data_IF_421730626311
#
_entry.id   IF_421730626311
#
_cell.length_a   1.000
_cell.length_b   1.000
_cell.length_c   1.000
_cell.angle_alpha   90.00
_cell.angle_beta   90.00
_cell.angle_gamma   90.00
#
_symmetry.space_group_name_H-M   'P 1'
#
loop_
_entity.id
_entity.type
_entity.pdbx_description
1 polymer ?
#
# COMPACT_ATOMS: atom_id res chain seq x y z
N UNK A 1 26.02 53.59 45.57
CA UNK A 1 24.63 54.01 44.92
C UNK A 1 24.95 53.50 43.61
N UNK A 2 23.79 52.78 43.33
CA UNK A 2 22.32 51.73 43.54
C UNK A 2 22.07 52.44 42.33
N UNK A 3 21.30 52.09 41.71
CA UNK A 3 20.35 51.31 41.20
C UNK A 3 20.29 49.98 39.66
N UNK A 4 20.73 48.87 40.44
CA UNK A 4 19.95 47.70 40.09
C UNK A 4 18.96 47.87 39.75
N UNK A 5 17.42 48.42 38.63
CA UNK A 5 16.30 47.91 38.31
C UNK A 5 16.30 46.75 37.51
N UNK A 6 16.71 45.48 38.25
CA UNK A 6 16.44 44.16 37.05
C UNK A 6 14.70 43.45 37.56
N UNK A 7 14.05 44.66 37.38
CA UNK A 7 12.47 44.10 37.42
C UNK A 7 12.37 43.06 36.40
N UNK A 8 13.06 41.62 36.73
CA UNK A 8 12.59 40.72 35.64
C UNK A 8 11.06 40.08 36.54
N UNK A 9 9.70 40.34 36.20
CA UNK A 9 8.67 39.70 37.27
C UNK A 9 9.27 38.31 37.70
N UNK A 10 9.30 37.47 38.11
CA UNK A 10 9.63 36.03 38.84
C UNK A 10 8.52 35.27 37.98
N UNK A 11 9.26 34.91 37.55
CA UNK A 11 8.71 33.65 36.73
C UNK A 11 8.26 32.54 37.79
N UNK A 12 7.54 32.56 38.41
CA UNK A 12 6.84 31.55 39.61
C UNK A 12 6.32 30.51 38.93
N UNK A 13 6.31 30.31 37.52
CA UNK A 13 5.96 29.21 36.64
C UNK A 13 7.16 28.46 35.57
N UNK A 14 7.29 27.34 36.40
CA UNK A 14 8.26 26.66 34.47
C UNK A 14 7.11 25.53 33.83
N UNK A 15 7.64 25.83 32.30
CA UNK A 15 6.78 24.54 31.84
C UNK A 15 6.82 23.41 32.20
N UNK A 16 5.67 22.52 32.37
CA UNK A 16 6.09 20.93 33.25
C UNK A 16 6.95 20.23 31.77
N UNK A 17 6.59 20.17 30.73
CA UNK A 17 7.28 19.52 29.67
C UNK A 17 8.06 20.22 28.91
N UNK A 18 9.46 19.86 27.96
CA UNK A 18 10.25 20.43 27.22
C UNK A 18 9.01 21.37 25.90
N UNK A 19 9.13 22.73 26.08
CA UNK A 19 8.48 23.45 24.99
C UNK A 19 9.36 23.57 23.74
N UNK A 20 8.67 23.27 22.13
CA UNK A 20 9.65 23.23 21.18
C UNK A 20 8.88 24.52 20.78
N UNK A 21 9.36 25.72 19.78
CA UNK A 21 8.70 26.99 19.64
C UNK A 21 8.16 26.48 17.84
N UNK A 22 8.78 25.04 17.44
CA UNK A 22 8.01 24.86 16.52
C UNK A 22 6.83 23.88 16.43
N UNK A 23 6.22 23.71 15.46
CA UNK A 23 4.76 22.92 15.12
C UNK A 23 5.49 21.14 15.33
N UNK A 24 4.58 20.79 16.09
CA UNK A 24 4.99 19.31 16.11
C UNK A 24 5.27 18.76 14.89
N UNK A 25 5.89 17.77 14.78
CA UNK A 25 6.88 17.13 13.14
C UNK A 25 5.55 15.83 13.66
N UNK A 26 4.87 15.33 12.40
CA UNK A 26 4.28 14.32 12.16
C UNK A 26 5.26 13.55 13.12
N UNK A 27 4.41 12.25 13.72
CA UNK A 27 4.69 10.95 14.36
C UNK A 27 5.52 10.67 12.94
N UNK A 28 7.00 9.52 13.41
CA UNK A 28 7.77 9.12 12.36
C UNK A 28 7.03 7.55 12.58
N UNK A 29 6.89 6.72 11.11
CA UNK A 29 6.83 5.47 10.59
C UNK A 29 7.61 4.84 11.05
N UNK A 30 7.83 3.79 11.97
CA UNK A 30 8.52 2.49 11.99
C UNK A 30 8.55 1.52 11.54
N UNK A 31 9.39 1.25 10.33
CA UNK A 31 9.40 0.23 10.14
C UNK A 31 10.71 -0.70 10.52
N UNK A 32 10.13 -1.97 11.31
CA UNK A 32 11.18 -3.04 11.76
C UNK A 32 12.06 -3.41 10.77
N UNK A 33 13.53 -3.37 11.28
CA UNK A 33 14.73 -4.29 10.15
C UNK A 33 14.48 -4.95 10.09
N UNK A 34 14.48 -5.75 8.57
CA UNK A 34 14.75 -7.17 8.50
C UNK A 34 15.88 -7.70 8.59
N UNK A 35 16.54 -8.26 9.93
CA UNK A 35 17.36 -9.04 9.89
C UNK A 35 18.88 -8.37 9.87
N UNK A 36 18.90 -7.85 10.84
CA UNK A 36 19.94 -8.11 11.49
C UNK A 36 20.24 -7.76 13.33
N UNK A 37 20.50 -9.23 13.30
CA UNK A 37 20.87 -9.94 14.88
C UNK A 37 19.56 -10.55 15.46
N UNK A 38 19.50 -11.92 15.55
CA UNK A 38 18.59 -13.03 16.01
C UNK A 38 17.04 -13.22 15.19
N UNK A 39 17.03 -14.54 15.26
CA UNK A 39 15.48 -14.94 14.51
C UNK A 39 14.32 -14.10 14.13
N UNK A 40 14.48 -13.86 13.18
CA UNK A 40 13.32 -12.42 12.75
C UNK A 40 12.34 -13.40 11.08
N UNK A 41 11.19 -13.54 12.00
CA UNK A 41 9.78 -13.90 10.84
C UNK A 41 10.31 -13.38 9.37
N UNK A 42 10.95 -13.86 8.22
CA UNK A 42 10.94 -13.32 7.17
C UNK A 42 9.24 -13.35 6.33
N UNK A 43 9.03 -11.85 5.98
CA UNK A 43 7.47 -11.93 5.54
C UNK A 43 7.34 -12.56 4.62
N UNK A 44 6.39 -13.77 4.50
CA UNK A 44 5.87 -14.95 3.83
C UNK A 44 4.72 -13.71 2.79
N UNK A 45 4.45 -13.79 2.12
CA UNK A 45 3.10 -13.27 1.02
C UNK A 45 2.18 -14.83 0.73
N UNK A 46 1.11 -14.46 1.53
CA UNK A 46 -0.10 -15.65 1.13
C UNK A 46 -1.05 -14.97 -0.03
N UNK A 47 -1.62 -15.64 -0.34
CA UNK A 47 -2.44 -14.81 -1.55
C UNK A 47 -3.92 -14.78 -0.45
N UNK A 48 -4.49 -13.58 0.10
CA UNK A 48 -5.79 -13.25 0.73
C UNK A 48 -6.42 -12.82 0.27
N UNK A 49 -7.84 -14.17 0.31
CA UNK A 49 -8.91 -13.68 -1.08
C UNK A 49 -9.97 -12.71 -0.19
N UNK A 50 -9.81 -12.60 1.27
CA UNK A 50 -11.04 -12.29 2.24
C UNK A 50 -10.89 -10.92 2.13
N UNK A 51 -9.81 -10.35 1.85
CA UNK A 51 -9.73 -8.61 1.44
C UNK A 51 -9.49 -8.66 0.47
N UNK A 52 -9.55 -8.79 -0.28
CA UNK A 52 -9.58 -8.19 -1.67
C UNK A 52 -10.75 -7.26 -1.97
N UNK A 53 -10.37 -6.31 -2.64
CA UNK A 53 -12.28 -5.56 -3.33
C UNK A 53 -12.34 -6.38 -4.20
N UNK A 54 -13.63 -6.67 -3.67
CA UNK A 54 -14.84 -7.12 -4.71
C UNK A 54 -15.38 -6.53 -5.98
N UNK A 55 -15.49 -5.47 -5.96
CA UNK A 55 -15.38 -4.81 -7.35
C UNK A 55 -14.53 -4.31 -8.29
N UNK A 56 -13.04 -4.85 -7.94
CA UNK A 56 -11.87 -5.00 -8.61
C UNK A 56 -11.48 -6.26 -8.97
N UNK A 57 -11.46 -7.13 -7.85
CA UNK A 57 -10.94 -8.80 -8.28
C UNK A 57 -12.32 -9.67 -7.69
N UNK A 58 -12.13 -11.01 -8.50
CA UNK A 58 -12.87 -12.06 -7.43
C UNK A 58 -12.04 -12.94 -6.85
N UNK A 59 -12.38 -13.58 -6.20
CA UNK A 59 -11.46 -14.27 -5.41
C UNK A 59 -10.94 -15.86 -6.47
N UNK A 60 -11.89 -15.97 -7.84
CA UNK A 60 -11.16 -16.69 -8.61
C UNK A 60 -9.92 -16.12 -9.44
N UNK A 61 -10.18 -14.79 -9.63
CA UNK A 61 -9.22 -13.89 -10.37
C UNK A 61 -7.76 -13.72 -9.90
N UNK A 62 -7.84 -13.66 -8.08
CA UNK A 62 -7.06 -14.06 -7.22
C UNK A 62 -6.12 -14.75 -7.36
N UNK A 63 -6.61 -16.08 -7.21
CA UNK A 63 -6.17 -17.28 -7.77
C UNK A 63 -5.45 -17.66 -8.56
N UNK A 64 -6.21 -17.18 -9.77
CA UNK A 64 -5.39 -16.92 -11.59
C UNK A 64 -4.01 -16.27 -11.56
N UNK A 65 -4.33 -14.97 -10.74
CA UNK A 65 -2.86 -14.40 -10.59
C UNK A 65 -1.95 -14.60 -9.71
N UNK A 66 -2.51 -15.04 -8.82
CA UNK A 66 -1.08 -15.82 -7.61
C UNK A 66 -0.82 -16.89 -7.91
N UNK A 67 -1.90 -17.66 -8.65
CA UNK A 67 -1.43 -19.33 -8.76
C UNK A 67 -1.54 -19.76 -7.24
N UNK A 68 -1.95 -19.07 -6.13
CA UNK A 68 -1.89 -19.61 -4.92
C UNK A 68 -0.55 -20.46 -4.48
N UNK A 69 0.47 -19.61 -4.96
CA UNK A 69 1.98 -19.73 -4.63
C UNK A 69 2.22 -18.91 -3.70
N UNK A 70 2.68 -19.64 -2.73
CA UNK A 70 3.56 -18.45 -1.59
C UNK A 70 4.78 -17.93 -2.19
N UNK A 71 4.62 -16.72 -1.69
CA UNK A 71 6.12 -15.85 -1.77
C UNK A 71 7.08 -15.99 -0.87
N UNK A 72 8.26 -16.35 -1.19
CA UNK A 72 9.14 -16.45 0.15
C UNK A 72 10.15 -15.44 -0.56
N UNK A 73 10.60 -14.20 0.35
CA UNK A 73 11.60 -13.17 -0.87
C UNK A 73 13.10 -13.93 -0.44
N UNK A 74 13.67 -13.62 -1.37
CA UNK A 74 15.21 -14.20 -1.49
C UNK A 74 16.05 -13.28 -0.67
N UNK A 75 16.72 -13.23 0.31
CA UNK A 75 17.60 -12.26 1.57
C UNK A 75 18.77 -12.34 0.32
N UNK A 76 18.94 -11.01 -0.62
CA UNK A 76 19.97 -10.58 -1.20
C UNK A 76 20.59 -9.79 -0.66
N UNK A 77 20.23 -9.18 0.92
CA UNK A 77 20.92 -7.42 1.32
C UNK A 77 22.63 -8.02 1.60
N UNK A 78 23.08 -9.66 2.23
CA UNK A 78 24.53 -9.57 1.94
C UNK A 78 25.43 -9.85 1.20
N UNK A 79 24.41 -9.78 -0.35
CA UNK A 79 25.63 -9.82 -1.62
C UNK A 79 25.17 -8.79 -1.89
N UNK A 80 24.24 -7.82 -1.53
CA UNK A 80 23.99 -6.57 -2.07
C UNK A 80 25.25 -6.09 -2.59
N UNK A 81 25.09 -5.14 -4.17
CA UNK A 81 26.36 -4.44 -4.85
C UNK A 81 25.80 -2.98 -5.24
N UNK A 82 26.30 -2.15 -5.51
CA UNK A 82 25.47 -0.51 -5.84
C UNK A 82 25.07 -0.97 -7.12
N UNK A 83 26.21 -1.75 -7.98
CA UNK A 83 25.47 -1.59 -9.49
C UNK A 83 24.28 -2.40 -10.20
N UNK A 84 23.69 -3.52 -8.95
CA UNK A 84 22.24 -4.67 -8.44
C UNK A 84 20.82 -3.14 -9.08
N UNK A 85 21.80 -2.11 -8.43
CA UNK A 85 20.31 -0.43 -8.19
C UNK A 85 20.36 -0.35 -9.49
N UNK A 86 20.95 -0.72 -10.57
CA UNK A 86 21.15 -0.38 -12.23
C UNK A 86 19.43 -1.61 -12.84
N UNK A 87 19.76 -2.67 -12.16
CA UNK A 87 18.96 -3.90 -12.99
C UNK A 87 17.51 -3.94 -12.11
N UNK A 88 16.45 -4.58 -12.69
CA UNK A 88 15.03 -5.03 -12.31
C UNK A 88 15.47 -6.13 -11.57
N UNK A 89 14.56 -5.95 -10.34
CA UNK A 89 14.46 -7.61 -9.31
C UNK A 89 12.77 -7.86 -9.57
N UNK A 90 13.13 -9.34 -9.39
CA UNK A 90 11.84 -9.74 -8.99
C UNK A 90 11.33 -9.81 -7.39
N UNK A 91 10.08 -9.01 -7.77
CA UNK A 91 9.97 -8.55 -6.49
C UNK A 91 9.09 -9.95 -6.10
N UNK A 92 7.64 -10.23 -6.84
CA UNK A 92 7.03 -11.20 -6.88
C UNK A 92 7.19 -12.33 -8.34
N UNK A 93 6.93 -13.67 -8.33
CA UNK A 93 7.10 -14.38 -9.51
C UNK A 93 6.04 -13.76 -10.54
N UNK A 94 5.41 -12.51 -10.36
CA UNK A 94 5.08 -11.94 -11.95
C UNK A 94 5.53 -10.33 -11.88
N UNK A 95 5.66 -9.91 -10.74
CA UNK A 95 5.84 -8.50 -10.59
C UNK A 95 7.69 -8.58 -10.49
N UNK A 96 8.13 -7.98 -11.53
CA UNK A 96 9.52 -6.93 -11.14
C UNK A 96 9.33 -5.34 -11.12
N UNK A 97 10.13 -5.15 -10.35
CA UNK A 97 10.65 -3.78 -10.28
C UNK A 97 12.42 -2.95 -10.80
N UNK A 98 12.39 -2.11 -11.51
CA UNK A 98 13.46 -1.73 -11.87
C UNK A 98 13.70 -0.43 -12.36
N UNK A 99 14.84 0.22 -13.13
CA UNK A 99 14.72 1.85 -13.75
C UNK A 99 14.29 1.75 -15.20
N UNK A 100 14.15 2.36 -15.39
CA UNK A 100 13.48 2.77 -16.90
C UNK A 100 14.75 2.39 -18.27
N UNK A 101 16.13 1.94 -17.46
CA UNK A 101 16.97 1.93 -18.03
C UNK A 101 17.01 0.26 -18.58
N UNK A 102 15.91 -0.50 -18.12
CA UNK A 102 15.87 -1.95 -18.19
C UNK A 102 15.01 -2.15 -19.10
N UNK A 103 13.47 -1.10 -19.06
CA UNK A 103 12.15 -0.99 -20.23
C UNK A 103 12.88 -1.42 -21.64
N UNK A 104 14.05 -0.68 -22.37
CA UNK A 104 14.79 -0.49 -23.08
C UNK A 104 15.51 -1.84 -23.65
N UNK A 105 15.76 -2.60 -22.78
CA UNK A 105 17.16 -4.06 -23.03
C UNK A 105 15.86 -4.91 -23.53
N UNK A 106 15.83 -5.00 -24.42
CA UNK A 106 15.50 -6.23 -25.75
C UNK A 106 15.30 -7.78 -25.10
N UNK A 107 16.92 -8.04 -24.95
CA UNK A 107 17.31 -9.08 -24.49
C UNK A 107 16.76 -9.33 -23.29
N UNK A 108 17.17 -8.60 -22.60
CA UNK A 108 16.34 -8.86 -21.08
C UNK A 108 14.62 -8.98 -20.68
N UNK A 109 14.42 -8.40 -21.46
CA UNK A 109 12.66 -8.62 -21.90
C UNK A 109 11.99 -9.61 -22.06
N UNK A 110 12.78 -10.29 -22.98
CA UNK A 110 12.20 -11.58 -24.05
C UNK A 110 12.97 -12.52 -22.89
N UNK A 111 14.13 -12.78 -22.22
CA UNK A 111 14.53 -13.54 -21.77
C UNK A 111 13.93 -14.23 -20.39
N UNK A 112 13.16 -12.44 -19.61
CA UNK A 112 12.35 -13.03 -18.23
C UNK A 112 11.10 -12.89 -18.75
N UNK A 113 10.78 -12.80 -20.15
CA UNK A 113 9.46 -13.41 -20.86
C UNK A 113 8.49 -12.12 -20.24
N UNK A 114 8.60 -10.91 -19.63
CA UNK A 114 8.07 -9.55 -19.67
C UNK A 114 6.44 -9.53 -20.52
N UNK A 115 5.60 -9.42 -20.29
CA UNK A 115 4.06 -9.11 -21.03
C UNK A 115 3.62 -7.60 -20.94
N UNK A 116 4.06 -6.92 -20.15
CA UNK A 116 3.61 -5.65 -19.63
C UNK A 116 4.55 -4.84 -18.98
N UNK A 117 4.62 -4.12 -19.43
CA UNK A 117 5.71 -2.68 -18.42
C UNK A 117 4.94 -1.54 -18.35
N UNK A 118 5.22 -1.17 -16.87
CA UNK A 118 4.25 0.07 -16.49
C UNK A 118 5.36 1.02 -16.46
N UNK A 119 5.00 1.71 -16.72
CA UNK A 119 6.07 3.37 -16.44
C UNK A 119 5.22 4.57 -15.65
N UNK A 120 6.06 4.11 -14.36
CA UNK A 120 5.37 5.83 -13.26
C UNK A 120 6.78 6.98 -13.67
N UNK A 121 6.14 7.73 -14.08
CA UNK A 121 6.75 8.89 -14.42
C UNK A 121 6.26 10.62 -13.64
N UNK A 122 7.04 11.68 -13.79
CA UNK A 122 6.54 12.66 -13.29
C UNK A 122 5.55 13.19 -13.97
N UNK A 123 4.54 13.88 -14.13
CA UNK A 123 2.91 14.00 -15.06
C UNK A 123 4.14 15.23 -15.56
N UNK A 124 4.70 15.85 -15.52
CA UNK A 124 5.92 17.02 -16.18
C UNK A 124 6.11 16.20 -17.18
N UNK A 125 6.74 15.15 -17.01
CA UNK A 125 7.33 14.79 -18.43
C UNK A 125 5.80 13.93 -19.42
N UNK A 126 4.77 14.13 -19.14
CA UNK A 126 3.76 13.02 -20.08
C UNK A 126 3.99 13.30 -21.43
N UNK A 127 4.14 14.70 -21.70
CA UNK A 127 4.83 15.21 -23.30
C UNK A 127 5.71 14.58 -23.62
N UNK A 128 6.87 14.11 -22.99
CA UNK A 128 7.90 13.38 -23.55
C UNK A 128 8.08 12.10 -24.04
N UNK A 129 7.82 11.57 -25.13
CA UNK A 129 8.16 10.53 -26.07
C UNK A 129 8.77 9.91 -24.99
N UNK A 130 9.28 8.32 -24.78
CA UNK A 130 10.62 6.98 -24.20
C UNK A 130 9.98 6.56 -25.36
N UNK A 131 10.68 6.88 -26.30
CA UNK A 131 10.92 6.21 -28.00
C UNK A 131 12.02 5.07 -27.81
N UNK A 132 12.50 4.89 -27.05
CA UNK A 132 13.52 3.41 -26.70
C UNK A 132 12.66 2.53 -26.19
N UNK A 133 11.86 2.91 -24.80
CA UNK A 133 10.60 1.54 -24.62
C UNK A 133 9.44 1.59 -25.49
N UNK A 134 9.06 2.26 -26.35
CA UNK A 134 7.72 2.17 -27.03
C UNK A 134 8.31 1.24 -27.77
N UNK A 135 9.73 1.73 -28.66
CA UNK A 135 10.29 0.72 -29.58
C UNK A 135 10.38 -0.50 -29.29
N UNK A 136 10.93 -0.46 -27.87
CA UNK A 136 11.03 -2.32 -27.04
C UNK A 136 9.57 -3.19 -26.87
N UNK A 137 8.73 -2.29 -26.71
CA UNK A 137 7.89 -2.34 -26.34
C UNK A 137 6.85 -2.76 -27.46
N UNK A 138 6.64 -2.22 -28.86
CA UNK A 138 6.40 -2.48 -30.13
C UNK A 138 7.12 -3.99 -30.45
N UNK A 139 8.27 -3.84 -30.58
CA UNK A 139 9.64 -5.36 -31.05
C UNK A 139 9.22 -6.56 -30.27
N UNK A 140 8.47 -6.11 -29.19
CA UNK A 140 8.61 -8.18 -28.66
C UNK A 140 7.31 -7.50 -28.34
N UNK A 141 6.08 -6.90 -28.68
CA UNK A 141 4.64 -6.87 -28.69
C UNK A 141 4.46 -7.20 -27.18
N UNK A 142 4.75 -5.88 -26.55
CA UNK A 142 4.89 -6.27 -25.30
C UNK A 142 4.07 -4.64 -24.70
N UNK A 143 2.43 -5.22 -23.33
CA UNK A 143 1.86 -4.39 -23.22
C UNK A 143 2.58 -2.80 -22.65
N UNK A 144 2.42 -1.58 -23.19
CA UNK A 144 2.90 -0.54 -22.16
C UNK A 144 1.97 0.56 -21.57
N UNK A 145 2.60 0.22 -20.40
CA UNK A 145 1.26 1.80 -19.78
C UNK A 145 2.00 2.60 -19.09
N UNK A 146 1.66 4.10 -19.37
CA UNK A 146 2.26 5.35 -18.81
C UNK A 146 1.58 5.93 -17.61
N UNK A 147 2.03 5.84 -16.66
CA UNK A 147 1.61 6.27 -14.96
C UNK A 147 2.08 7.86 -14.80
N UNK A 148 1.41 8.94 -15.08
CA UNK A 148 1.77 10.22 -14.83
C UNK A 148 1.26 10.35 -13.89
N UNK A 149 2.44 10.60 -12.85
CA UNK A 149 2.37 11.78 -11.37
C UNK A 149 2.44 12.61 -10.89
N UNK A 150 1.75 13.70 -11.03
CA UNK A 150 1.88 14.90 -10.20
C UNK A 150 2.08 14.92 -8.97
N UNK A 151 3.56 14.34 -8.68
CA UNK A 151 3.90 14.14 -7.55
C UNK A 151 3.37 13.32 -6.61
N UNK A 152 3.77 12.45 -5.33
CA UNK A 152 3.16 11.79 -4.45
C UNK A 152 2.03 11.81 -3.58
N UNK A 153 1.31 13.03 -3.51
CA UNK A 153 -0.29 13.49 -3.19
C UNK A 153 -1.02 12.86 -3.98
N UNK A 154 -0.94 12.33 -5.34
CA UNK A 154 -1.73 11.86 -6.17
C UNK A 154 -2.26 10.42 -6.44
N UNK A 155 -0.53 9.74 -5.75
CA UNK A 155 -0.27 8.49 -5.47
C UNK A 155 -1.35 7.51 -5.20
N UNK A 156 -2.53 8.23 -3.96
CA UNK A 156 -3.65 7.49 -3.51
C UNK A 156 -4.88 7.01 -4.62
N UNK A 157 -5.00 8.11 -5.39
CA UNK A 157 -5.77 8.43 -6.59
C UNK A 157 -5.69 7.45 -7.66
N UNK A 158 -4.00 7.24 -7.66
CA UNK A 158 -3.92 6.48 -8.96
C UNK A 158 -3.52 5.09 -8.46
N UNK A 159 -3.84 4.63 -7.66
CA UNK A 159 -3.43 3.31 -7.24
C UNK A 159 -4.48 2.01 -7.53
N UNK A 160 -5.19 2.27 -7.53
CA UNK A 160 -6.80 1.47 -7.82
C UNK A 160 -6.93 1.42 -9.39
N UNK A 161 -6.52 2.51 -10.11
CA UNK A 161 -6.36 2.34 -12.10
C UNK A 161 -5.34 1.81 -12.43
N UNK A 162 -4.05 1.71 -11.07
CA UNK A 162 -2.47 1.26 -11.66
C UNK A 162 -2.76 -0.32 -11.71
N UNK A 163 -3.67 -1.04 -10.42
CA UNK A 163 -3.72 -2.35 -10.08
C UNK A 163 -4.68 -3.01 -10.87
N UNK A 164 -5.82 -2.22 -11.22
CA UNK A 164 -7.11 -2.72 -12.58
C UNK A 164 -6.07 -2.97 -13.42
N UNK A 165 -5.50 -1.96 -14.00
CA UNK A 165 -4.73 -2.02 -15.20
C UNK A 165 -3.63 -3.01 -15.59
N UNK A 166 -3.04 -3.53 -14.20
CA UNK A 166 -1.79 -4.51 -14.31
C UNK A 166 -2.54 -5.99 -14.22
N UNK A 167 -4.05 -6.19 -13.30
CA UNK A 167 -4.34 -7.25 -12.88
C UNK A 167 -5.02 -7.60 -14.38
N UNK A 168 -6.13 -6.46 -14.76
CA UNK A 168 -6.73 -6.99 -16.18
C UNK A 168 -5.73 -7.25 -17.25
N UNK A 169 -4.52 -6.91 -17.31
CA UNK A 169 -3.56 -7.65 -18.19
C UNK A 169 -2.71 -9.10 -18.13
N UNK A 170 -2.62 -9.27 -16.69
CA UNK A 170 -2.38 -10.62 -16.29
C UNK A 170 -3.54 -11.98 -16.57
N UNK A 171 -4.92 -11.10 -16.49
CA UNK A 171 -6.15 -11.94 -16.85
C UNK A 171 -6.14 -12.23 -18.26
N UNK A 172 -5.87 -10.88 -19.13
CA UNK A 172 -5.87 -11.52 -20.33
C UNK A 172 -5.14 -12.19 -20.82
N UNK A 173 -4.09 -11.97 -20.23
CA UNK A 173 -2.75 -13.25 -20.58
C UNK A 173 -3.49 -14.78 -20.26
N UNK A 174 -4.36 -14.84 -19.14
CA UNK A 174 -4.26 -15.92 -18.85
C UNK A 174 -5.33 -16.71 -19.60
N UNK A 175 -6.62 -15.72 -20.04
CA UNK A 175 -7.64 -15.77 -20.71
C UNK A 175 -7.39 -16.35 -22.67
N UNK A 176 -6.44 -15.18 -22.66
CA UNK A 176 -5.99 -15.76 -24.11
C UNK A 176 -5.14 -17.45 -24.67
N UNK A 177 -5.07 -17.94 -23.42
CA UNK A 177 -4.18 -19.43 -23.49
C UNK A 177 -5.54 -20.51 -23.37
N UNK A 178 -6.57 -20.01 -22.73
CA UNK A 178 -7.97 -20.95 -22.75
C UNK A 178 -8.36 -21.82 -24.11
N UNK A 179 -8.11 -22.88 -23.82
CA UNK A 179 -8.36 -23.93 -25.03
C UNK A 179 -9.80 -23.94 -24.92
N UNK A 180 -11.12 -24.09 -24.31
CA UNK A 180 -12.35 -24.23 -24.37
C UNK A 180 -12.59 -23.68 -22.83
N UNK A 181 -13.84 -23.96 -22.88
CA UNK A 181 -14.81 -23.90 -21.47
C UNK A 181 -15.01 -25.55 -21.34
N UNK A 182 -15.09 -25.56 -19.66
CA UNK A 182 -15.54 -26.70 -19.00
C UNK A 182 -16.86 -26.76 -19.25
N UNK A 183 -17.51 -27.67 -18.41
CA UNK A 183 -18.99 -27.64 -18.15
C UNK A 183 -19.41 -26.84 -17.54
N UNK A 184 -18.61 -26.43 -16.44
CA UNK A 184 -19.18 -25.55 -15.06
C UNK A 184 -18.55 -24.28 -15.76
N UNK A 185 -18.51 -23.72 -17.19
CA UNK A 185 -18.22 -22.81 -17.13
C UNK A 185 -16.62 -21.98 -16.94
N UNK A 186 -15.44 -22.89 -16.26
CA UNK A 186 -14.14 -22.55 -16.04
C UNK A 186 -13.69 -23.03 -17.00
N UNK A 187 -12.47 -22.00 -17.53
CA UNK A 187 -11.33 -21.55 -18.84
C UNK A 187 -10.15 -23.05 -18.27
N UNK A 188 -10.58 -24.34 -19.28
CA UNK A 188 -9.36 -24.62 -19.74
C UNK A 188 -8.31 -24.46 -20.29
N UNK A 189 -7.12 -24.93 -19.36
CA UNK A 189 -5.94 -24.05 -19.46
C UNK A 189 -4.87 -25.44 -19.60
N UNK A 190 -4.28 -25.74 -20.72
CA UNK A 190 -3.19 -26.73 -20.25
C UNK A 190 -2.18 -26.48 -19.36
N UNK A 191 -2.29 -27.38 -17.95
CA UNK A 191 -0.74 -26.59 -16.95
C UNK A 191 0.60 -27.04 -18.01
N UNK A 192 0.61 -27.43 -18.67
CA UNK A 192 2.13 -27.95 -19.33
C UNK A 192 2.70 -26.59 -19.98
N UNK A 193 1.68 -25.78 -21.02
CA UNK A 193 1.62 -24.95 -21.74
C UNK A 193 1.58 -23.34 -21.04
N UNK A 194 1.35 -23.86 -20.53
CA UNK A 194 1.06 -22.24 -19.26
C UNK A 194 1.88 -21.14 -19.01
N UNK A 195 2.15 -19.87 -19.26
CA UNK A 195 2.54 -19.08 -19.43
C UNK A 195 1.81 -17.92 -18.59
N UNK A 196 2.32 -17.43 -17.52
CA UNK A 196 1.75 -16.41 -16.76
C UNK A 196 2.27 -15.20 -16.95
N UNK A 197 1.20 -13.60 -17.31
CA UNK A 197 1.63 -12.94 -17.91
C UNK A 197 2.47 -12.28 -16.52
N UNK A 198 3.48 -11.37 -17.24
CA UNK A 198 4.70 -10.54 -16.24
C UNK A 198 4.65 -8.99 -16.24
N UNK A 199 4.94 -7.92 -15.16
CA UNK A 199 4.30 -7.26 -15.29
C UNK A 199 6.38 -6.52 -14.84
N UNK A 200 6.80 -5.93 -15.60
CA UNK A 200 7.66 -4.76 -15.07
C UNK A 200 7.09 -3.36 -14.86
N UNK A 201 7.29 -2.90 -13.38
CA UNK A 201 7.04 -1.75 -13.20
C UNK A 201 8.84 -0.77 -13.13
N UNK A 202 8.64 -0.03 -13.28
CA UNK A 202 9.76 1.29 -13.64
C UNK A 202 9.16 2.97 -13.48
N UNK A 203 10.47 3.22 -12.27
CA UNK A 203 10.40 4.77 -12.68
C UNK A 203 11.74 5.13 -13.02
N UNK A 204 11.99 6.63 -12.96
CA UNK A 204 12.97 7.16 -13.61
C UNK A 204 14.72 5.93 -13.26
N UNK A 205 14.88 5.92 -11.78
CA UNK A 205 15.67 5.23 -10.89
C UNK A 205 15.11 3.87 -10.59
N UNK A 206 13.91 3.06 -10.70
CA UNK A 206 13.56 2.39 -10.09
C UNK A 206 13.44 2.07 -8.50
N UNK A 207 13.10 2.72 -7.57
CA UNK A 207 13.88 3.17 -6.05
C UNK A 207 12.14 3.69 -5.55
N UNK A 208 11.99 4.49 -6.01
CA UNK A 208 10.61 5.64 -5.54
C UNK A 208 9.66 5.34 -5.77
N UNK A 209 8.58 6.11 -6.57
CA UNK A 209 7.38 5.67 -7.35
C UNK A 209 6.86 4.39 -7.86
N UNK A 210 7.97 3.83 -8.75
CA UNK A 210 7.44 2.41 -9.09
C UNK A 210 7.96 1.17 -7.59
N UNK A 211 8.64 1.80 -6.67
CA UNK A 211 8.37 0.96 -5.20
C UNK A 211 7.62 1.37 -4.17
N UNK A 212 6.49 2.27 -4.75
CA UNK A 212 5.36 2.81 -4.05
C UNK A 212 4.29 2.00 -4.50
N UNK A 213 4.26 1.97 -5.74
CA UNK A 213 3.70 1.39 -6.95
C UNK A 213 3.31 -0.19 -6.57
N UNK A 214 4.73 -0.44 -6.24
CA UNK A 214 4.75 -2.26 -6.32
C UNK A 214 4.07 -2.35 -4.45
N UNK A 215 4.52 -1.68 -3.90
CA UNK A 215 4.07 -2.25 -2.41
C UNK A 215 2.40 -1.66 -2.15
N UNK A 216 1.99 -0.94 -2.90
CA UNK A 216 0.58 -0.98 -2.81
C UNK A 216 -0.23 -1.56 -3.77
N UNK A 217 0.15 -2.11 -4.54
CA UNK A 217 -0.33 -3.70 -5.07
C UNK A 217 0.14 -4.69 -4.54
N UNK A 218 0.88 -5.07 -3.34
CA UNK A 218 1.32 -6.18 -2.89
C UNK A 218 0.22 -6.01 -1.66
N UNK A 219 0.21 -4.93 -1.21
CA UNK A 219 -1.23 -4.91 -0.08
C UNK A 219 -2.58 -5.00 -0.71
N UNK A 220 -2.69 -4.84 -1.80
CA UNK A 220 -4.12 -4.81 -2.54
C UNK A 220 -4.48 -6.70 -3.27
N UNK A 221 -3.17 -7.38 -3.91
CA UNK A 221 -3.41 -8.64 -3.66
C UNK A 221 -3.36 -9.65 -3.09
N UNK A 222 -2.19 -9.40 -1.80
CA UNK A 222 -1.61 -10.28 -1.20
C UNK A 222 -2.78 -9.90 0.06
N UNK A 223 -3.14 -8.85 0.30
CA UNK A 223 -4.16 -8.30 1.82
C UNK A 223 -2.83 -8.16 2.87
N UNK A 224 -2.07 -7.63 2.51
CA UNK A 224 -0.45 -7.18 3.67
C UNK A 224 -0.96 -5.99 3.76
N UNK A 225 -0.33 -5.80 5.45
CA UNK A 225 -0.12 -4.24 5.68
C UNK A 225 0.60 -3.37 4.99
N UNK A 226 0.64 -2.47 5.12
CA UNK A 226 1.76 -1.38 4.79
C UNK A 226 3.39 -2.10 5.12
N UNK A 227 3.77 -2.40 6.56
CA UNK A 227 4.96 -2.85 6.68
C UNK A 227 5.44 -4.09 6.29
N UNK A 228 4.63 -5.16 6.22
CA UNK A 228 5.20 -6.50 5.55
C UNK A 228 5.46 -6.16 4.16
N UNK A 229 4.86 -5.28 3.17
CA UNK A 229 4.65 -4.74 1.79
C UNK A 229 6.29 -4.37 1.85
N UNK A 230 6.20 -3.23 2.48
CA UNK A 230 7.66 -2.84 2.99
C UNK A 230 8.65 -3.51 2.85
N UNK A 231 8.68 -3.58 3.86
CA UNK A 231 9.98 -4.64 4.78
C UNK A 231 10.23 -6.19 3.35
N UNK A 232 9.03 -6.70 2.98
CA UNK A 232 9.29 -7.82 1.65
C UNK A 232 9.75 -6.77 0.49
N UNK A 233 9.68 -5.88 -0.21
CA UNK A 233 9.91 -5.21 -1.04
C UNK A 233 11.71 -4.63 -0.83
N UNK A 234 12.11 -4.05 0.63
CA UNK A 234 13.06 -4.22 0.78
C UNK A 234 14.17 -4.91 0.93
N UNK A 235 13.76 -6.25 1.22
CA UNK A 235 14.72 -7.98 1.05
C UNK A 235 14.96 -8.12 -0.74
N UNK A 236 13.65 -7.83 -1.37
CA UNK A 236 14.28 -8.21 -2.97
C UNK A 236 15.08 -7.14 -3.64
N UNK A 237 14.37 -5.94 -3.37
CA UNK A 237 15.28 -4.57 -3.60
C UNK A 237 15.46 -3.70 -2.86
N UNK A 238 16.90 -3.92 -2.11
CA UNK A 238 17.45 -3.14 -1.18
C UNK A 238 17.35 -1.84 -1.34
N UNK A 239 17.87 -1.48 -2.41
CA UNK A 239 17.84 0.46 -2.91
C UNK A 239 16.49 0.97 -3.19
N UNK A 240 15.22 0.22 -3.06
CA UNK A 240 14.32 0.89 -2.49
C UNK A 240 14.21 2.07 -1.35
N UNK A 241 13.38 3.10 -1.80
CA UNK A 241 13.19 4.17 -0.73
C UNK A 241 11.47 4.46 -0.06
N UNK A 242 11.32 4.23 0.44
CA UNK A 242 10.16 4.54 1.44
C UNK A 242 10.06 5.55 2.12
N UNK A 243 10.07 7.29 1.82
CA UNK A 243 10.48 8.19 2.42
C UNK A 243 9.26 8.08 3.63
N UNK A 244 9.31 8.88 4.85
CA UNK A 244 7.59 9.38 5.28
C UNK A 244 6.61 9.90 4.86
N UNK A 245 6.58 10.10 3.78
CA UNK A 245 5.26 10.52 2.78
C UNK A 245 5.24 9.11 2.46
N UNK A 246 5.55 8.72 1.68
CA UNK A 246 4.95 7.60 0.85
C UNK A 246 5.06 6.34 1.56
N UNK A 247 5.48 6.60 3.39
CA UNK A 247 4.91 5.70 4.16
C UNK A 247 3.28 5.81 4.31
N UNK A 248 3.26 7.53 4.76
CA UNK A 248 2.10 7.61 5.30
C UNK A 248 0.77 7.58 4.28
N UNK A 249 1.20 7.53 3.07
CA UNK A 249 0.55 7.13 1.80
C UNK A 249 -0.33 5.73 1.58
N UNK A 250 0.69 5.01 2.24
CA UNK A 250 0.71 3.48 1.96
C UNK A 250 -0.40 3.41 2.89
N UNK A 251 -0.22 4.33 4.27
CA UNK A 251 -0.46 3.54 5.20
C UNK A 251 -2.39 3.98 5.12
N UNK A 252 -2.54 5.42 4.66
CA UNK A 252 -4.11 5.45 4.10
C UNK A 252 -4.30 5.00 3.09
N UNK A 253 -3.42 4.30 2.48
CA UNK A 253 -4.03 2.89 1.25
C UNK A 253 -4.43 1.88 2.09
N UNK A 254 -4.04 1.50 3.14
CA UNK A 254 -4.21 0.30 3.95
C UNK A 254 -5.52 0.10 4.33
N UNK A 255 -5.86 1.64 4.95
CA UNK A 255 -7.57 1.75 5.28
C UNK A 255 -8.03 2.26 4.37
N UNK A 256 -8.12 2.37 3.06
CA UNK A 256 -9.01 2.27 2.32
C UNK A 256 -9.27 0.77 1.64
N UNK A 257 -8.11 -0.04 1.67
CA UNK A 257 -8.27 -1.18 1.36
C UNK A 257 -9.12 -1.97 2.27
N UNK A 258 -9.04 -1.93 3.73
CA UNK A 258 -9.88 -2.46 4.65
C UNK A 258 -10.97 -1.99 4.97
N UNK A 259 -11.63 -0.34 4.70
CA UNK A 259 -12.69 -0.13 4.61
C UNK A 259 -13.33 -0.68 3.59
N UNK A 260 -12.92 -0.45 2.12
CA UNK A 260 -13.81 -1.28 1.11
C UNK A 260 -14.04 -2.63 1.02
N UNK A 261 -13.12 -3.91 1.87
CA UNK A 261 -13.19 -4.67 2.00
C UNK A 261 -14.57 -5.16 2.85
N UNK A 262 -14.42 -4.49 4.39
CA UNK A 262 -15.47 -4.38 5.05
C UNK A 262 -16.98 -3.72 4.12
N UNK A 263 -17.04 -2.89 3.29
CA UNK A 263 -18.70 -2.25 3.01
C UNK A 263 -18.74 -3.74 1.83
N UNK A 264 -17.71 -4.54 1.33
CA UNK A 264 -18.01 -5.93 0.13
C UNK A 264 -18.66 -7.03 0.86
N UNK A 265 -17.62 -7.27 2.10
CA UNK A 265 -18.80 -8.15 3.07
C UNK A 265 -19.90 -7.84 3.66
N UNK A 266 -20.38 -6.56 4.24
CA UNK A 266 -21.62 -6.44 4.16
C UNK A 266 -22.90 -6.21 2.94
N UNK A 267 -22.43 -5.82 1.89
CA UNK A 267 -23.04 -5.93 0.82
C UNK A 267 -23.73 -7.63 0.29
N UNK A 268 -22.57 -8.46 0.45
CA UNK A 268 -22.66 -9.88 0.27
C UNK A 268 -23.62 -10.58 1.65
N UNK A 269 -23.81 -9.62 2.47
CA UNK A 269 -24.89 -10.12 3.64
C UNK A 269 -26.38 -9.80 3.56
N UNK A 270 -27.44 -11.33 3.34
CA UNK A 270 -28.39 -9.98 2.95
C UNK A 270 -29.55 -9.87 3.98
N UNK A 271 -30.17 -8.98 3.95
CA UNK A 271 -31.03 -7.46 4.43
C UNK A 271 -31.82 -8.49 5.70
N UNK A 272 -31.53 -9.36 6.39
CA UNK A 272 -32.33 -9.90 7.58
C UNK A 272 -31.66 -9.17 9.09
N UNK A 273 -30.86 -8.01 8.51
CA UNK A 273 -30.73 -7.42 9.38
C UNK A 273 -32.02 -6.49 10.05
N UNK A 274 -32.10 -6.48 11.06
CA UNK A 274 -33.48 -6.12 11.78
C UNK A 274 -33.37 -4.85 12.24
N UNK A 275 -32.09 -4.03 12.18
CA UNK A 275 -31.51 -2.60 12.49
C UNK A 275 -31.56 -1.82 11.37
N UNK A 276 -32.67 -1.81 11.12
CA UNK A 276 -32.81 0.28 10.87
C UNK A 276 -32.44 1.01 12.03
N UNK A 277 -31.81 1.66 11.69
CA UNK A 277 -31.54 3.27 12.09
C UNK A 277 -32.49 3.42 13.07
N UNK A 278 -32.76 3.24 14.21
CA UNK A 278 -33.01 3.89 15.24
C UNK A 278 -33.30 5.45 15.00
N UNK A 279 -34.70 5.98 15.00
CA UNK A 279 -34.88 7.34 14.12
C UNK A 279 -34.58 8.14 15.83
N UNK A 280 -34.28 9.36 15.58
CA UNK A 280 -34.11 10.30 16.98
C UNK A 280 -35.14 10.32 17.95
N UNK A 281 -36.19 10.77 17.40
CA UNK A 281 -37.91 10.61 17.93
C UNK A 281 -37.82 9.02 18.96
N UNK A 282 -37.29 8.06 18.64
CA UNK A 282 -37.73 7.02 19.54
C UNK A 282 -36.69 6.83 20.93
N UNK A 283 -36.36 7.81 20.64
CA UNK A 283 -35.32 8.59 22.31
C UNK A 283 -35.81 9.00 23.47
N UNK A 284 -37.21 10.35 22.52
CA UNK A 284 -37.90 10.50 23.16
C UNK A 284 -39.57 10.36 23.60
N UNK A 285 -39.35 9.39 24.09
CA UNK A 285 -40.89 8.65 24.85
C UNK A 285 -40.52 9.38 26.04
N UNK A 286 -41.10 10.21 26.60
CA UNK A 286 -40.67 10.87 27.71
C UNK A 286 -41.93 10.36 28.62
N UNK A 287 -42.20 9.29 28.74
CA UNK A 287 -42.67 8.51 30.20
C UNK A 287 -42.41 9.29 30.92
N UNK A 288 -42.35 9.75 32.11
CA UNK A 288 -42.26 9.82 33.16
C UNK A 288 -42.69 9.15 33.85
N UNK A 289 -41.88 8.17 34.36
CA UNK A 289 -41.93 6.89 35.46
C UNK A 289 -41.25 5.45 35.09
N UNK A 290 -40.09 5.57 34.55
CA UNK A 290 -38.88 4.30 35.24
C UNK A 290 -37.68 4.29 35.70
N UNK A 291 -37.63 4.25 36.82
CA UNK A 291 -36.18 4.03 37.89
C UNK A 291 -35.13 3.25 36.78
N UNK A 292 -34.77 3.72 35.58
CA UNK A 292 -33.74 2.79 35.11
C UNK A 292 -32.24 3.67 35.31
N UNK A 293 -31.77 2.92 36.02
CA UNK A 293 -30.05 3.39 35.95
C UNK A 293 -29.59 2.89 34.71
N UNK A 294 -29.69 3.43 34.27
CA UNK A 294 -29.10 3.40 32.27
C UNK A 294 -27.60 4.46 33.09
N UNK A 295 -26.65 4.25 32.94
CA UNK A 295 -25.49 4.41 32.80
C UNK A 295 -25.35 5.21 31.95
N UNK A 296 -25.51 6.87 31.78
CA UNK A 296 -25.53 8.19 30.90
C UNK A 296 -23.67 8.46 31.10
N UNK A 297 -23.48 7.50 30.03
CA UNK A 297 -21.57 7.88 29.89
C UNK A 297 -21.97 9.26 29.46
N UNK A 298 -21.84 10.09 30.77
CA UNK A 298 -21.43 11.86 30.77
C UNK A 298 -19.95 11.90 29.91
N UNK A 299 -20.20 13.59 29.01
CA UNK A 299 -18.67 14.06 28.62
C UNK A 299 -17.75 14.03 29.56
N UNK A 300 -17.99 13.75 31.08
CA UNK A 300 -16.42 13.27 31.83
C UNK A 300 -16.47 12.22 32.03
N UNK A 301 -16.65 11.36 31.49
CA UNK A 301 -16.04 9.84 31.51
C UNK A 301 -14.93 9.86 30.43
N UNK A 302 -15.15 10.55 29.33
CA UNK A 302 -14.31 10.85 28.25
C UNK A 302 -13.06 11.14 28.84
N UNK A 303 -12.52 11.79 30.20
CA UNK A 303 -11.73 12.26 30.66
C UNK A 303 -11.14 11.42 31.96
N UNK A 304 -12.01 10.68 32.58
CA UNK A 304 -11.57 9.46 33.25
C UNK A 304 -10.43 8.95 32.90
N UNK A 305 -9.17 8.42 33.23
CA UNK A 305 -7.73 7.72 33.73
C UNK A 305 -6.73 8.97 32.67
N UNK A 306 -6.97 9.67 32.24
CA UNK A 306 -6.15 11.03 31.48
C UNK A 306 -5.37 12.11 32.89
N UNK A 307 -4.02 11.52 33.08
CA UNK A 307 -2.98 12.17 33.82
C UNK A 307 -3.66 13.95 34.03
N UNK A 308 -3.83 14.73 34.78
CA UNK A 308 -3.89 15.83 34.63
C UNK A 308 -2.79 16.82 33.81
N UNK A 309 -2.57 16.85 32.67
CA UNK A 309 -1.34 17.78 32.48
C UNK A 309 -1.38 19.04 32.22
N UNK A 310 -0.89 19.54 33.34
CA UNK A 310 -1.12 20.98 34.04
C UNK A 310 0.14 21.90 32.63
N UNK A 311 -0.40 22.25 31.75
CA UNK A 311 0.91 22.91 31.43
C UNK A 311 2.30 23.41 31.95
N UNK A 312 2.13 24.42 33.37
CA UNK A 312 3.02 24.89 33.82
C UNK A 312 2.72 24.76 35.75
N UNK A 313 4.12 24.36 36.03
CA UNK A 313 3.85 24.01 37.46
C UNK A 313 4.84 25.10 38.27
N UNK A 314 3.86 25.61 38.97
CA UNK A 314 4.47 26.77 39.64
C UNK A 314 6.06 26.23 40.92
N UNK A 315 7.05 27.28 40.73
CA UNK A 315 8.12 26.80 40.88
C UNK A 315 8.50 26.95 42.54
#
# INVERSE_FOLDING_TARGET
MEDLINDHPAINAVPSAPYARRPPSPPFIHIPPTGQCGEVAIPILLPNYENVDSSQLTAHDVQIITQDTKQVPTNRAADWSYEQRREAQKVVDFLYLGPNSIAKDHRWLEKEGITMIVVARDARMAGVKLMSIEKAAQALNIALHYVDLEGYDKLISAFPEIIRVINDHLLSVYHSQAQGKSRNGELIVDSKTFRRGKVLITCETGNDRSAAIAAAYLMAVFGKDMITAIQFIAIQRFCCSFDEDVKRKLQCWEDLLRARSQVASQVATPLNAIHAKRHIDDMMDTDEDADVKGEFTLDHDRFEGREAFVPFVDM
#
